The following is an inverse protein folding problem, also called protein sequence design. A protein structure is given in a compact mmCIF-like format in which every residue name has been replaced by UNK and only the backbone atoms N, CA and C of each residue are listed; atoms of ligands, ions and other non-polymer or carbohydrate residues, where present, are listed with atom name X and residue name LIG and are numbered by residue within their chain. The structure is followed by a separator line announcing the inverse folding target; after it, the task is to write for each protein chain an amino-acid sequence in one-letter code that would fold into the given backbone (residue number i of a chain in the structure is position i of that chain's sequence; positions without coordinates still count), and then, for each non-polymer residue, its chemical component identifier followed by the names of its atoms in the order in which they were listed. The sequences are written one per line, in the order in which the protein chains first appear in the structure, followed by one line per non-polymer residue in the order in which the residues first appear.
data_IF_893743528955
#
_entry.id   IF_893743528955
#
_cell.length_a   1.000
_cell.length_b   1.000
_cell.length_c   1.000
_cell.angle_alpha   90.00
_cell.angle_beta   90.00
_cell.angle_gamma   90.00
#
_symmetry.space_group_name_H-M   'P 1'
#
loop_
_entity.id
_entity.type
_entity.pdbx_description
1 polymer ?
#
# COMPACT_ATOMS: atom_id res chain seq x y z
N UNK A 1 34.77 32.73 -53.91
CA UNK A 1 34.60 33.06 -51.96
C UNK A 1 33.35 33.14 -51.65
N UNK A 2 33.14 31.35 -51.52
CA UNK A 2 32.12 30.80 -51.16
C UNK A 2 31.44 30.73 -49.81
N UNK A 3 30.67 31.63 -49.30
CA UNK A 3 30.15 31.33 -47.95
C UNK A 3 29.08 29.86 -47.57
N UNK A 4 29.57 29.51 -46.29
CA UNK A 4 28.50 28.14 -45.90
C UNK A 4 27.81 29.05 -45.18
N UNK A 5 26.71 28.08 -45.58
CA UNK A 5 25.44 28.49 -45.07
C UNK A 5 25.26 27.62 -43.64
N UNK A 6 25.23 27.86 -42.50
CA UNK A 6 25.33 27.07 -41.49
C UNK A 6 23.37 27.15 -41.19
N UNK A 7 23.06 25.83 -41.08
CA UNK A 7 21.76 24.97 -40.84
C UNK A 7 21.70 25.09 -39.37
N UNK A 8 21.14 26.27 -38.93
CA UNK A 8 20.70 25.62 -37.57
C UNK A 8 19.90 24.80 -36.99
N UNK A 9 20.17 23.50 -37.16
CA UNK A 9 18.67 22.51 -36.01
C UNK A 9 18.53 22.63 -34.97
N UNK A 10 17.36 23.64 -34.77
CA UNK A 10 16.73 24.03 -33.37
C UNK A 10 15.95 22.37 -32.92
N UNK A 11 16.63 21.99 -32.36
CA UNK A 11 15.99 20.58 -31.46
C UNK A 11 15.59 20.89 -30.55
N UNK A 12 14.11 21.52 -30.60
CA UNK A 12 13.00 21.22 -29.82
C UNK A 12 12.51 20.05 -29.32
N UNK A 13 13.84 20.01 -28.23
CA UNK A 13 13.61 18.81 -26.81
C UNK A 13 12.55 19.45 -26.67
N UNK A 14 10.87 18.66 -26.64
CA UNK A 14 10.10 18.74 -26.21
C UNK A 14 9.84 17.89 -24.82
N UNK A 15 10.36 18.48 -23.78
CA UNK A 15 10.76 17.77 -22.09
C UNK A 15 8.75 17.45 -21.91
N UNK A 16 8.64 16.01 -22.09
CA UNK A 16 7.67 15.43 -21.70
C UNK A 16 7.75 16.14 -20.43
N UNK A 17 7.01 16.75 -20.15
CA UNK A 17 6.42 17.92 -18.54
C UNK A 17 6.23 16.21 -17.76
N UNK A 18 6.93 15.51 -17.01
CA UNK A 18 6.86 14.54 -16.31
C UNK A 18 6.35 15.76 -15.09
N UNK A 19 4.64 14.61 -14.95
CA UNK A 19 3.47 15.06 -14.56
C UNK A 19 3.94 14.64 -13.23
N UNK A 20 3.94 15.82 -12.75
CA UNK A 20 4.09 15.82 -10.86
C UNK A 20 3.47 14.56 -10.06
N UNK A 21 3.87 13.57 -9.76
CA UNK A 21 3.39 12.38 -9.39
C UNK A 21 2.40 12.81 -7.98
N UNK A 22 2.48 14.19 -7.62
CA UNK A 22 1.74 14.65 -6.45
C UNK A 22 0.30 15.15 -6.95
N UNK A 23 0.49 15.92 -7.84
CA UNK A 23 -1.01 16.01 -8.81
C UNK A 23 -1.56 15.01 -9.35
N UNK A 24 -1.04 14.02 -10.01
CA UNK A 24 -1.39 12.42 -10.59
C UNK A 24 -2.28 11.81 -8.75
N UNK A 25 -1.36 11.50 -7.92
CA UNK A 25 -2.31 10.95 -6.82
C UNK A 25 -2.97 11.32 -5.87
N UNK A 26 -2.98 12.75 -6.11
CA UNK A 26 -4.39 13.89 -5.84
C UNK A 26 -5.78 13.74 -6.23
N UNK A 27 -5.42 13.46 -7.79
CA UNK A 27 -5.97 13.53 -8.83
C UNK A 27 -6.75 12.40 -9.04
N UNK A 28 -6.65 10.91 -8.41
CA UNK A 28 -7.22 9.40 -8.89
C UNK A 28 -8.07 9.21 -7.90
N UNK A 29 -9.54 9.29 -8.21
CA UNK A 29 -10.79 9.20 -7.51
C UNK A 29 -11.04 7.29 -8.01
N UNK A 30 -12.26 7.04 -7.47
CA UNK A 30 -12.72 5.86 -7.13
C UNK A 30 -13.25 5.36 -8.85
N UNK A 31 -12.82 4.17 -8.99
CA UNK A 31 -13.34 3.84 -10.33
C UNK A 31 -14.49 2.97 -9.91
N UNK A 32 -15.06 2.23 -11.12
CA UNK A 32 -16.35 1.86 -11.37
C UNK A 32 -16.52 0.55 -10.76
N UNK A 33 -15.69 0.24 -10.06
CA UNK A 33 -15.42 -1.25 -9.40
C UNK A 33 -16.32 -1.22 -7.80
N UNK A 34 -17.43 -1.95 -7.46
CA UNK A 34 -18.28 -1.52 -6.21
C UNK A 34 -17.52 -1.78 -5.40
N UNK A 35 -18.25 -1.79 -4.23
CA UNK A 35 -16.93 -1.45 -2.90
C UNK A 35 -17.19 -3.34 -2.73
N UNK A 36 -16.50 -3.80 -1.94
CA UNK A 36 -15.95 -5.11 -1.14
C UNK A 36 -17.24 -5.43 -0.93
N UNK A 37 -17.28 -6.79 -0.58
CA UNK A 37 -18.61 -7.82 0.28
C UNK A 37 -18.46 -7.14 1.65
N UNK A 38 -19.90 -6.54 2.67
CA UNK A 38 -19.45 -6.27 3.77
C UNK A 38 -19.29 -7.68 4.65
N UNK A 39 -19.11 -7.63 5.60
CA UNK A 39 -17.92 -8.42 6.58
C UNK A 39 -16.86 -9.73 6.07
N UNK A 40 -16.31 -9.02 4.74
CA UNK A 40 -15.03 -9.80 4.50
C UNK A 40 -14.16 -9.65 5.81
N UNK A 41 -13.72 -10.73 5.50
CA UNK A 41 -12.42 -11.72 6.65
C UNK A 41 -11.62 -12.55 5.76
N UNK A 42 -10.36 -11.92 5.71
CA UNK A 42 -9.05 -12.91 5.09
C UNK A 42 -7.75 -12.83 5.98
N UNK A 43 -7.35 -14.26 5.74
CA UNK A 43 -6.19 -14.66 6.49
C UNK A 43 -5.28 -14.55 5.46
N UNK A 44 -4.13 -13.58 5.66
CA UNK A 44 -2.48 -13.63 4.99
C UNK A 44 -1.48 -14.38 5.70
N UNK A 45 -0.68 -14.86 5.12
CA UNK A 45 0.90 -15.51 5.33
C UNK A 45 1.70 -14.90 4.63
N UNK A 46 2.45 -14.25 5.64
CA UNK A 46 3.91 -13.56 5.36
C UNK A 46 5.09 -14.61 5.20
N UNK A 47 6.24 -14.26 4.44
CA UNK A 47 6.94 -15.27 4.52
C UNK A 47 8.79 -14.73 3.45
N UNK A 48 9.24 -15.42 3.66
CA UNK A 48 10.76 -15.29 3.06
C UNK A 48 11.58 -16.20 2.94
N UNK A 49 11.66 -16.27 1.64
CA UNK A 49 12.62 -17.51 1.16
C UNK A 49 11.52 -18.51 1.03
N UNK A 50 10.15 -18.95 1.33
CA UNK A 50 9.60 -19.81 1.11
C UNK A 50 9.16 -20.51 2.68
N UNK A 51 9.54 -19.81 3.31
CA UNK A 51 9.14 -19.87 4.69
C UNK A 51 8.01 -19.12 5.21
N UNK A 52 7.01 -19.40 5.73
CA UNK A 52 6.21 -18.58 7.00
C UNK A 52 6.77 -18.29 7.99
N UNK A 53 6.87 -16.38 7.93
CA UNK A 53 7.43 -15.82 9.28
C UNK A 53 6.38 -15.36 10.14
N UNK A 54 4.88 -14.72 9.43
CA UNK A 54 3.96 -14.50 9.65
C UNK A 54 2.65 -14.57 9.84
N UNK A 55 1.98 -14.25 10.23
CA UNK A 55 0.46 -14.45 9.95
C UNK A 55 -0.65 -13.23 10.41
N UNK A 56 -1.93 -12.99 8.95
CA UNK A 56 -2.49 -11.57 9.85
C UNK A 56 -3.85 -11.87 9.36
N UNK A 57 -4.69 -11.38 10.26
CA UNK A 57 -6.26 -12.17 9.94
C UNK A 57 -6.57 -10.64 9.66
N UNK A 58 -7.51 -10.31 8.57
CA UNK A 58 -7.76 -9.00 7.95
C UNK A 58 -9.50 -8.96 8.21
N UNK A 59 -10.02 -7.82 8.38
CA UNK A 59 -11.62 -7.58 8.63
C UNK A 59 -12.09 -6.81 8.06
N UNK A 60 -12.89 -6.49 7.26
CA UNK A 60 -12.98 -5.45 6.58
C UNK A 60 -14.78 -4.98 6.69
N UNK A 61 -15.48 -4.54 7.31
CA UNK A 61 -16.70 -4.02 7.70
C UNK A 61 -17.07 -2.47 7.17
N UNK A 62 -18.56 -2.65 7.34
CA UNK A 62 -19.10 -1.08 6.70
C UNK A 62 -19.21 -0.62 8.03
N UNK A 63 -18.97 0.68 8.41
CA UNK A 63 -18.95 1.35 9.58
C UNK A 63 -20.35 2.42 9.76
N UNK A 64 -20.46 3.03 10.10
CA UNK A 64 -21.22 4.21 10.44
C UNK A 64 -20.97 5.24 9.16
N UNK A 65 -22.33 5.95 8.79
CA UNK A 65 -22.19 7.21 7.84
C UNK A 65 -21.38 6.71 6.97
N UNK A 66 -21.09 5.68 5.70
CA UNK A 66 -20.49 5.37 4.63
C UNK A 66 -19.45 5.18 5.07
N UNK A 67 -18.85 4.76 5.76
CA UNK A 67 -17.38 4.31 5.95
C UNK A 67 -17.47 2.48 6.34
N UNK A 68 -16.16 2.44 5.78
CA UNK A 68 -15.43 1.26 6.10
C UNK A 68 -14.42 0.93 7.20
N UNK A 69 -13.85 0.09 8.26
CA UNK A 69 -13.59 -0.21 9.39
C UNK A 69 -12.60 -1.56 8.71
N UNK A 70 -11.36 -1.06 8.70
CA UNK A 70 -10.23 -1.75 8.43
C UNK A 70 -9.50 -2.22 9.55
N UNK A 71 -9.97 -3.85 10.10
CA UNK A 71 -9.03 -4.44 11.17
C UNK A 71 -8.04 -5.37 10.90
N UNK A 72 -6.87 -5.25 11.38
CA UNK A 72 -5.96 -6.44 10.96
C UNK A 72 -4.91 -6.29 12.45
N UNK A 73 -4.88 -8.38 12.80
CA UNK A 73 -4.62 -8.36 13.64
C UNK A 73 -3.80 -9.31 13.31
N UNK A 74 -2.13 -8.93 13.31
CA UNK A 74 -1.00 -10.02 13.15
C UNK A 74 0.04 -10.24 14.40
N UNK A 75 0.82 -11.21 13.71
CA UNK A 75 2.18 -11.36 14.47
C UNK A 75 3.09 -12.24 13.77
N UNK A 76 4.29 -12.53 14.36
CA UNK A 76 5.29 -13.41 14.10
C UNK A 76 4.71 -14.65 14.35
N UNK A 77 5.18 -15.91 13.44
CA UNK A 77 4.81 -17.44 13.76
C UNK A 77 5.55 -17.96 13.94
N UNK A 78 5.86 -19.45 14.42
CA UNK A 78 6.95 -20.81 14.34
C UNK A 78 8.28 -20.61 15.13
N UNK A 79 9.28 -20.94 14.21
CA UNK A 79 10.68 -20.56 14.99
C UNK A 79 11.16 -18.86 14.63
N UNK A 80 10.35 -17.79 14.10
CA UNK A 80 10.64 -16.83 13.42
C UNK A 80 10.47 -16.06 15.10
N UNK A 81 9.07 -16.42 15.50
CA UNK A 81 8.64 -15.94 17.08
C UNK A 81 9.37 -16.61 18.07
N UNK A 82 9.74 -17.03 18.35
CA UNK A 82 11.17 -17.42 18.96
C UNK A 82 12.03 -16.18 19.11
N UNK A 83 13.09 -16.21 17.74
CA UNK A 83 13.92 -15.01 17.33
C UNK A 83 13.46 -13.79 17.99
N UNK A 84 12.35 -13.30 16.95
CA UNK A 84 11.72 -12.07 17.20
C UNK A 84 10.17 -12.43 17.12
N UNK A 85 9.89 -11.71 18.74
CA UNK A 85 8.36 -11.74 18.74
C UNK A 85 7.68 -10.17 18.41
N UNK A 86 6.88 -10.15 17.59
CA UNK A 86 6.01 -8.81 17.06
C UNK A 86 4.86 -9.47 16.48
N UNK A 87 3.93 -9.09 17.47
CA UNK A 87 2.63 -9.10 17.30
C UNK A 87 2.06 -7.09 16.77
N UNK A 88 0.74 -7.23 16.26
CA UNK A 88 0.81 -6.01 15.76
C UNK A 88 -0.61 -5.53 15.37
N UNK A 89 -1.91 -4.96 15.62
CA UNK A 89 -2.97 -4.51 15.53
C UNK A 89 -3.10 -2.92 14.84
N UNK A 90 -3.78 -3.26 13.82
CA UNK A 90 -3.85 -2.02 12.89
C UNK A 90 -5.66 -1.91 12.91
N UNK A 91 -5.97 -0.91 13.03
CA UNK A 91 -7.43 -0.32 13.02
C UNK A 91 -7.89 1.40 12.30
N UNK A 92 -8.42 0.74 11.02
CA UNK A 92 -8.46 2.26 10.24
C UNK A 92 -9.97 2.24 9.92
N UNK A 93 -10.39 3.32 9.57
CA UNK A 93 -11.54 3.94 9.19
C UNK A 93 -11.08 4.72 7.72
N UNK A 94 -11.96 4.43 6.78
CA UNK A 94 -11.84 4.95 5.36
C UNK A 94 -13.12 5.60 5.09
N UNK A 95 -13.38 6.63 4.39
CA UNK A 95 -14.72 7.17 3.94
C UNK A 95 -14.94 6.62 2.21
N UNK A 96 -16.33 5.48 1.84
CA UNK A 96 -16.59 5.49 1.07
C UNK A 96 -16.26 6.72 0.01
N UNK A 97 -16.87 7.96 0.26
CA UNK A 97 -16.38 8.82 -0.68
C UNK A 97 -14.94 8.87 -0.90
N UNK A 98 -14.63 9.01 -2.32
CA UNK A 98 -13.22 9.03 -2.68
C UNK A 98 -12.25 7.92 -2.03
N UNK A 99 -12.56 6.90 -1.48
CA UNK A 99 -11.61 6.15 -0.49
C UNK A 99 -10.82 6.63 0.28
N UNK A 100 -11.09 7.84 0.85
CA UNK A 100 -10.09 9.17 1.50
C UNK A 100 -9.95 8.27 3.35
N UNK A 101 -8.80 7.86 3.85
CA UNK A 101 -8.18 7.50 4.50
C UNK A 101 -8.92 8.82 5.96
N UNK A 102 -9.63 8.43 7.05
CA UNK A 102 -10.16 9.01 7.65
C UNK A 102 -9.03 9.50 9.17
N UNK A 103 -9.08 8.01 9.65
CA UNK A 103 -7.97 7.88 10.39
C UNK A 103 -7.41 6.23 10.29
N UNK A 104 -6.52 5.99 11.52
CA UNK A 104 -5.81 4.60 11.72
C UNK A 104 -5.24 4.56 12.95
N UNK A 105 -4.99 3.54 13.62
CA UNK A 105 -4.62 3.15 14.86
C UNK A 105 -3.57 2.28 14.60
N UNK A 106 -2.19 2.28 14.71
CA UNK A 106 -1.37 1.39 14.67
C UNK A 106 -0.50 0.74 16.15
N UNK A 107 -0.72 -0.73 16.66
CA UNK A 107 0.25 -0.67 17.65
C UNK A 107 0.90 -1.87 17.93
N UNK A 108 2.25 -1.71 17.63
CA UNK A 108 3.67 -2.39 17.25
C UNK A 108 3.90 -3.14 18.65
N UNK A 109 3.53 -4.53 19.99
CA UNK A 109 4.06 -4.85 20.42
C UNK A 109 5.52 -5.67 20.12
N UNK A 110 6.74 -5.34 20.57
CA UNK A 110 7.53 -6.34 20.40
C UNK A 110 7.61 -7.01 21.99
N UNK A 111 9.05 -7.45 21.95
CA UNK A 111 9.17 -8.22 23.31
C UNK A 111 9.55 -7.53 24.75
N UNK A 112 9.98 -6.49 24.52
CA UNK A 112 9.93 -5.68 25.47
C UNK A 112 9.32 -4.34 25.21
N UNK A 113 8.74 -3.78 24.80
CA UNK A 113 8.46 -2.24 24.45
C UNK A 113 7.26 -2.47 23.37
N UNK A 114 6.53 -1.26 23.51
CA UNK A 114 5.28 -1.43 22.82
C UNK A 114 5.57 0.63 21.86
N UNK A 115 4.61 0.01 20.38
CA UNK A 115 5.11 1.53 19.84
C UNK A 115 3.72 1.20 19.39
N UNK A 116 2.66 2.64 19.56
CA UNK A 116 1.57 2.90 19.33
C UNK A 116 1.40 3.84 18.42
N UNK A 117 0.91 4.18 16.89
CA UNK A 117 0.67 5.56 16.24
C UNK A 117 -0.50 5.82 16.27
N UNK A 118 -1.09 6.73 16.15
CA UNK A 118 -2.39 7.30 16.19
C UNK A 118 -2.62 8.51 14.89
N UNK A 119 -3.06 7.92 13.76
CA UNK A 119 -2.79 9.08 12.35
C UNK A 119 -4.42 9.68 12.47
N UNK A 120 -4.25 10.82 12.07
CA UNK A 120 -5.63 11.81 11.42
C UNK A 120 -5.27 11.70 10.07
N UNK A 121 -6.40 11.88 9.10
CA UNK A 121 -5.91 12.24 8.11
C UNK A 121 -6.75 13.64 7.54
N UNK A 122 -5.77 15.05 6.81
CA UNK A 122 -7.19 16.37 6.86
C UNK A 122 -7.06 16.75 5.67
N UNK A 123 -7.83 17.65 5.26
CA UNK A 123 -7.63 17.82 3.77
C UNK A 123 -6.17 18.19 3.71
N UNK A 124 -5.62 18.11 2.69
CA UNK A 124 -4.10 18.42 1.95
C UNK A 124 -3.20 17.61 3.39
N UNK A 125 -3.07 16.83 3.90
CA UNK A 125 -2.23 16.08 4.31
C UNK A 125 -2.70 15.25 5.75
N UNK A 126 -1.66 15.00 6.62
CA UNK A 126 -1.82 14.02 7.87
C UNK A 126 -1.14 14.34 8.83
N UNK A 127 -1.96 13.78 10.10
CA UNK A 127 -1.14 14.43 11.55
C UNK A 127 -1.03 13.18 12.18
N UNK A 128 0.04 12.75 12.35
CA UNK A 128 0.37 11.47 13.70
C UNK A 128 0.93 11.29 14.77
N UNK A 129 0.63 10.90 15.77
CA UNK A 129 1.54 10.78 17.21
C UNK A 129 1.51 9.37 17.35
N UNK A 130 3.21 9.64 17.89
CA UNK A 130 3.71 8.48 17.75
C UNK A 130 4.48 8.06 19.29
N UNK A 131 3.95 7.15 20.16
CA UNK A 131 4.54 7.23 21.00
C UNK A 131 5.26 5.15 21.54
N UNK A 132 6.49 5.43 21.82
CA UNK A 132 7.05 4.94 22.35
C UNK A 132 7.48 4.34 23.78
N UNK A 133 7.02 3.08 24.28
CA UNK A 133 7.23 2.57 25.64
C UNK A 133 8.53 2.85 26.08
N UNK A 134 9.57 2.34 25.18
CA UNK A 134 10.82 3.17 25.78
C UNK A 134 11.23 4.24 26.24
N UNK A 135 10.72 4.96 25.63
CA UNK A 135 11.05 6.36 25.94
C UNK A 135 9.98 6.85 26.99
N UNK A 136 9.98 6.40 28.11
CA UNK A 136 8.94 6.97 29.48
C UNK A 136 9.48 8.24 29.72
N UNK A 137 8.55 9.04 29.77
CA UNK A 137 8.56 10.29 30.04
C UNK A 137 9.06 11.23 29.14
N UNK A 138 9.04 11.00 27.83
CA UNK A 138 9.38 11.65 26.78
C UNK A 138 7.65 12.08 26.06
N UNK A 139 8.08 13.20 25.66
CA UNK A 139 6.63 13.50 24.96
C UNK A 139 6.56 12.75 23.66
N UNK A 140 5.33 12.63 22.97
CA UNK A 140 5.32 12.04 22.03
C UNK A 140 5.57 12.43 20.60
N UNK A 141 6.55 12.13 19.87
CA UNK A 141 7.05 12.62 18.20
C UNK A 141 5.51 13.02 17.76
N UNK A 142 5.54 14.43 17.34
CA UNK A 142 4.48 14.59 16.57
C UNK A 142 4.77 14.19 14.87
N UNK A 143 4.15 13.89 13.84
CA UNK A 143 4.33 13.85 12.72
C UNK A 143 3.46 14.81 11.86
N UNK A 144 3.74 15.68 10.92
CA UNK A 144 2.82 16.47 10.03
C UNK A 144 3.51 16.15 8.73
N UNK A 145 2.87 15.90 7.98
CA UNK A 145 2.97 15.70 6.14
C UNK A 145 1.60 16.53 5.44
N UNK A 146 2.18 17.32 4.30
CA UNK A 146 0.99 18.12 3.63
C UNK A 146 1.20 17.56 2.05
N UNK A 147 0.47 16.36 1.39
CA UNK A 147 0.54 15.85 0.32
C UNK A 147 -1.15 15.52 0.10
N UNK A 148 -1.72 16.00 -0.89
CA UNK A 148 -2.97 16.02 -1.40
C UNK A 148 -3.31 14.45 -1.79
N UNK A 149 -4.03 13.57 -1.67
CA UNK A 149 -4.59 12.64 -1.89
C UNK A 149 -3.42 11.26 -0.83
N UNK A 150 -3.10 11.51 0.21
CA UNK A 150 -2.58 10.53 0.90
C UNK A 150 -3.75 9.45 1.48
N UNK A 151 -2.89 8.59 1.38
CA UNK A 151 -4.02 7.37 2.21
C UNK A 151 -3.30 6.75 3.38
N UNK A 152 -3.76 5.75 4.23
CA UNK A 152 -3.13 5.13 4.70
C UNK A 152 -3.43 3.49 3.69
N UNK A 153 -3.17 2.51 4.57
CA UNK A 153 -2.88 0.78 3.94
C UNK A 153 -4.43 0.84 3.18
N UNK A 154 -5.05 0.55 4.09
CA UNK A 154 -6.70 0.41 3.45
C UNK A 154 -7.56 1.23 2.97
N UNK A 155 -7.26 2.38 2.86
CA UNK A 155 -7.63 3.70 1.80
C UNK A 155 -7.14 3.46 0.27
N UNK A 156 -6.17 3.10 0.34
CA UNK A 156 -5.03 2.88 -0.83
C UNK A 156 -5.37 1.91 -1.29
N UNK A 157 -5.61 0.52 -0.50
CA UNK A 157 -6.16 -0.84 -0.80
C UNK A 157 -7.29 -0.76 -1.79
N UNK A 158 -8.99 -0.04 -1.54
CA UNK A 158 -9.67 0.07 -1.64
C UNK A 158 -9.97 0.75 -2.73
N UNK A 159 -8.94 2.05 -2.97
CA UNK A 159 -8.99 2.81 -4.20
C UNK A 159 -8.37 1.90 -5.28
N UNK A 160 -7.09 1.23 -5.28
CA UNK A 160 -6.82 0.76 -6.21
C UNK A 160 -7.85 -0.73 -6.71
N UNK A 161 -8.22 -1.11 -5.73
CA UNK A 161 -9.55 -2.30 -6.20
C UNK A 161 -10.61 -1.66 -6.77
N UNK A 162 -11.10 -0.79 -6.97
CA UNK A 162 -12.17 0.24 -7.19
C UNK A 162 -11.81 0.25 -8.73
N UNK A 163 -10.31 0.49 -9.17
CA UNK A 163 -10.05 0.74 -10.36
C UNK A 163 -10.25 -0.16 -11.72
N UNK A 164 -10.76 -0.04 -12.91
CA UNK A 164 -11.13 -1.11 -13.51
C UNK A 164 -9.67 -2.00 -14.12
N UNK A 165 -8.44 -1.64 -12.86
CA UNK A 165 -6.97 -2.44 -13.86
C UNK A 165 -6.95 -2.99 -15.27
N UNK A 166 -6.75 -1.77 -16.20
CA UNK A 166 -7.30 -2.59 -17.62
C UNK A 166 -5.09 -2.72 -18.04
N UNK A 167 -4.99 -3.29 -18.97
CA UNK A 167 -3.85 -3.74 -18.87
C UNK A 167 -2.96 -2.63 -19.84
N UNK A 168 -1.94 -1.86 -18.95
CA UNK A 168 -1.19 -0.91 -19.18
C UNK A 168 -1.38 0.24 -18.10
N UNK A 169 -2.24 0.22 -17.54
CA UNK A 169 -2.72 1.57 -17.16
C UNK A 169 -1.94 1.25 -16.00
N UNK A 170 -1.44 2.32 -14.97
CA UNK A 170 -0.58 2.42 -14.05
C UNK A 170 -1.61 3.79 -13.33
N UNK A 171 -1.42 3.52 -11.77
CA UNK A 171 -1.77 3.89 -11.02
C UNK A 171 -0.83 4.55 -9.90
N UNK A 172 -0.75 5.37 -9.58
CA UNK A 172 0.06 6.77 -8.04
C UNK A 172 -0.70 6.56 -7.22
N UNK A 173 -0.16 5.85 -6.04
CA UNK A 173 -1.25 5.90 -5.13
C UNK A 173 -0.30 6.82 -3.74
N UNK A 174 -0.24 7.92 -3.03
CA UNK A 174 0.60 8.27 -1.98
C UNK A 174 0.03 7.76 -0.81
N UNK A 175 1.06 7.05 -0.13
CA UNK A 175 0.22 5.82 0.90
C UNK A 175 1.60 6.45 2.63
N UNK A 176 0.85 6.39 3.65
CA UNK A 176 1.31 6.95 4.64
C UNK A 176 0.72 5.34 5.80
N UNK A 177 1.81 4.69 5.58
CA UNK A 177 1.70 3.24 6.40
C UNK A 177 1.84 3.18 7.91
N UNK A 178 2.32 4.90 8.20
CA UNK A 178 3.28 4.83 9.50
C UNK A 178 3.93 5.99 9.78
N UNK A 179 5.28 5.68 10.31
CA UNK A 179 6.33 6.56 9.79
C UNK A 179 6.82 7.18 8.81
N UNK A 180 6.28 6.97 7.82
CA UNK A 180 7.13 7.39 6.55
C UNK A 180 5.89 7.48 5.32
N UNK A 181 6.45 8.87 4.25
CA UNK A 181 5.36 8.89 3.13
C UNK A 181 6.26 7.51 1.97
N UNK A 182 5.30 6.78 1.54
CA UNK A 182 5.43 6.48 -0.15
C UNK A 182 4.78 6.85 -1.23
N UNK A 183 5.21 6.61 -1.92
CA UNK A 183 4.62 6.81 -3.31
C UNK A 183 4.59 5.18 -3.73
N UNK A 184 3.53 4.28 -4.08
CA UNK A 184 3.16 3.26 -4.67
C UNK A 184 3.00 3.35 -5.98
N UNK A 185 3.24 2.92 -6.81
CA UNK A 185 3.46 2.71 -8.62
C UNK A 185 2.81 1.56 -8.75
N UNK A 186 1.79 1.10 -9.37
CA UNK A 186 0.95 -0.15 -9.63
C UNK A 186 0.74 -0.25 -11.12
N UNK A 187 1.95 -1.06 -11.90
CA UNK A 187 1.27 -1.10 -13.40
C UNK A 187 0.48 -2.56 -13.47
N UNK A 188 -0.81 -1.95 -13.99
CA UNK A 188 -0.88 -3.68 -14.91
C UNK A 188 -0.70 -4.21 -15.64
N UNK A 189 0.35 -5.23 -15.51
CA UNK A 189 0.80 -6.06 -16.31
C UNK A 189 0.00 -6.77 -17.60
N UNK A 190 -1.82 -7.16 -17.07
CA UNK A 190 -2.08 -8.53 -17.88
C UNK A 190 -2.94 -9.36 -16.68
N UNK A 191 -3.39 -10.21 -17.80
CA UNK A 191 -4.67 -10.98 -16.91
C UNK A 191 -3.57 -12.80 -17.26
N UNK A 192 -3.57 -13.20 -15.96
CA UNK A 192 -3.15 -14.76 -16.62
C UNK A 192 -3.67 -15.93 -15.32
N UNK A 193 -2.66 -17.14 -15.59
CA UNK A 193 -3.92 -18.05 -14.58
C UNK A 193 -3.35 -18.33 -13.17
N UNK A 194 -2.96 -18.14 -12.33
CA UNK A 194 -2.27 -18.32 -11.03
C UNK A 194 -2.81 -20.01 -10.39
N UNK A 195 -1.30 -20.54 -10.23
CA UNK A 195 -1.92 -21.91 -9.39
C UNK A 195 -1.96 -21.19 -7.67
N UNK A 196 -3.46 -21.14 -7.33
CA UNK A 196 -3.41 -20.68 -5.92
C UNK A 196 -3.97 -21.75 -5.06
N UNK A 197 -3.45 -22.11 -3.86
CA UNK A 197 -3.75 -23.56 -3.19
C UNK A 197 -4.24 -24.68 -3.84
N UNK A 198 -3.41 -25.13 -4.63
CA UNK A 198 -3.83 -26.01 -5.87
C UNK A 198 -5.27 -26.10 -6.93
N UNK A 199 -5.68 -24.36 -7.12
CA UNK A 199 -6.46 -24.42 -7.75
C UNK A 199 -5.95 -23.58 -8.74
N UNK A 200 -6.68 -23.51 -9.92
CA UNK A 200 -6.35 -22.68 -10.82
C UNK A 200 -7.33 -21.16 -11.05
N UNK A 201 -6.54 -19.98 -10.68
CA UNK A 201 -7.14 -18.85 -10.27
C UNK A 201 -7.25 -17.83 -11.67
N UNK A 202 -8.21 -16.85 -12.21
CA UNK A 202 -8.08 -16.02 -13.29
C UNK A 202 -6.79 -14.83 -12.05
N UNK A 203 -6.01 -14.30 -12.30
CA UNK A 203 -5.80 -13.24 -11.36
C UNK A 203 -5.18 -11.80 -12.76
N UNK A 204 -5.32 -10.78 -12.20
CA UNK A 204 -4.64 -9.59 -12.71
C UNK A 204 -3.63 -9.10 -12.35
N UNK A 205 -2.49 -9.75 -13.11
CA UNK A 205 -0.82 -9.63 -12.50
C UNK A 205 -0.60 -7.73 -12.66
N UNK A 206 0.01 -6.84 -11.60
CA UNK A 206 0.68 -5.88 -11.50
C UNK A 206 2.03 -5.95 -11.11
N UNK A 207 2.64 -5.26 -11.65
CA UNK A 207 3.99 -4.72 -11.53
C UNK A 207 4.16 -3.36 -10.00
N UNK A 208 4.36 -3.46 -9.14
CA UNK A 208 4.48 -2.43 -8.00
C UNK A 208 6.16 -2.05 -7.77
N UNK A 209 6.22 -0.64 -7.87
CA UNK A 209 7.37 -0.06 -7.66
C UNK A 209 6.94 0.62 -6.14
N UNK A 210 7.99 0.77 -5.33
CA UNK A 210 7.94 1.92 -4.11
C UNK A 210 8.73 2.90 -3.95
N UNK A 211 8.26 3.83 -4.01
CA UNK A 211 9.30 4.87 -3.37
C UNK A 211 9.02 5.78 -2.39
N UNK A 212 10.14 6.05 -1.43
CA UNK A 212 9.97 6.58 -0.52
C UNK A 212 10.15 7.93 -0.84
N UNK A 213 9.30 9.08 0.24
CA UNK A 213 9.27 10.27 -0.29
C UNK A 213 9.68 11.10 0.96
N UNK A 214 10.79 12.04 0.64
CA UNK A 214 11.88 12.56 1.22
C UNK A 214 10.67 13.30 1.91
N UNK A 215 11.50 14.32 3.46
CA UNK A 215 10.84 15.59 3.81
C UNK A 215 10.83 16.94 2.38
N UNK A 216 11.60 16.77 1.81
CA UNK A 216 11.77 17.57 0.51
C UNK A 216 11.08 16.80 -0.55
N UNK A 217 9.77 16.26 -0.37
CA UNK A 217 9.29 15.72 -1.08
C UNK A 217 9.47 15.17 -2.29
N UNK A 218 11.01 14.81 -2.49
CA UNK A 218 11.37 13.91 -3.32
C UNK A 218 11.45 12.38 -3.74
N UNK A 219 11.19 12.03 -4.27
CA UNK A 219 11.07 10.53 -4.81
C UNK A 219 12.80 9.76 -4.64
N UNK A 220 12.71 9.26 -3.42
CA UNK A 220 13.93 7.90 -3.22
C UNK A 220 13.30 6.76 -3.44
N UNK A 221 14.31 5.85 -4.19
CA UNK A 221 13.79 4.31 -4.17
C UNK A 221 14.18 4.01 -2.63
N UNK A 222 12.87 2.75 -2.66
CA UNK A 222 13.26 2.26 -1.87
C UNK A 222 14.26 1.13 -1.19
N UNK A 223 15.09 1.48 -0.22
CA UNK A 223 16.75 0.66 -0.09
C UNK A 223 16.48 -0.68 0.40
N UNK A 224 14.73 -1.16 0.50
CA UNK A 224 15.25 -2.49 0.73
C UNK A 224 14.13 -3.40 -0.17
N UNK A 225 13.21 -2.53 -0.41
CA UNK A 225 12.01 -3.17 -1.50
C UNK A 225 12.41 -2.72 -2.92
N UNK A 226 13.02 -3.44 -4.00
CA UNK A 226 13.27 -3.11 -5.20
C UNK A 226 12.02 -2.58 -6.09
N UNK A 227 11.27 -4.09 -6.30
CA UNK A 227 10.11 -4.31 -6.99
C UNK A 227 9.25 -5.47 -6.56
N UNK A 228 8.45 -5.31 -6.75
CA UNK A 228 7.19 -5.96 -6.32
C UNK A 228 6.13 -6.86 -7.67
N UNK A 229 5.92 -7.72 -7.19
CA UNK A 229 4.08 -8.42 -7.93
C UNK A 229 3.47 -8.28 -7.01
N UNK A 230 1.79 -8.01 -7.73
CA UNK A 230 0.88 -8.32 -6.92
C UNK A 230 0.10 -8.83 -7.80
N UNK A 231 -0.60 -10.03 -7.39
CA UNK A 231 -2.27 -10.32 -8.29
C UNK A 231 -3.10 -10.60 -7.56
N UNK A 232 -4.01 -10.01 -7.91
CA UNK A 232 -5.68 -9.52 -7.86
C UNK A 232 -6.39 -10.80 -8.16
N UNK A 233 -7.14 -11.16 -7.70
CA UNK A 233 -8.34 -12.07 -8.24
C UNK A 233 -8.95 -11.22 -9.07
N UNK A 234 -9.20 -11.76 -10.15
CA UNK A 234 -10.17 -11.36 -11.86
C UNK A 234 -11.21 -11.62 -11.23
N UNK A 235 -11.69 -11.31 -10.03
CA UNK A 235 -13.57 -11.69 -9.86
C UNK A 235 -13.69 -10.36 -9.43
N UNK A 236 -15.41 -10.38 -8.52
CA UNK A 236 -15.58 -9.04 -8.06
C UNK A 236 -14.75 -8.75 -6.67
N UNK A 237 -14.24 -9.70 -5.97
CA UNK A 237 -14.14 -9.45 -4.78
C UNK A 237 -12.68 -8.64 -4.51
N UNK A 238 -12.18 -8.95 -5.77
CA UNK A 238 -10.83 -8.59 -5.96
C UNK A 238 -9.83 -8.04 -4.93
N UNK A 239 -9.55 -9.46 -4.40
CA UNK A 239 -8.12 -9.76 -3.10
C UNK A 239 -6.91 -9.98 -4.00
N UNK A 240 -6.16 -9.36 -3.63
CA UNK A 240 -4.40 -9.58 -3.85
C UNK A 240 -4.85 -10.97 -3.06
N UNK A 241 -4.19 -12.12 -3.95
CA UNK A 241 -3.90 -13.25 -3.78
C UNK A 241 -2.68 -13.77 -3.47
N UNK A 242 -1.53 -13.17 -3.75
CA UNK A 242 -0.57 -12.98 -3.55
C UNK A 242 0.28 -11.51 -4.09
N UNK A 243 1.19 -11.24 -2.97
CA UNK A 243 2.27 -10.47 -2.82
C UNK A 243 3.77 -10.34 -3.34
N UNK A 244 5.10 -10.31 -4.21
CA UNK A 244 5.58 -10.38 -4.09
C UNK A 244 6.79 -9.47 -4.24
N UNK A 245 7.82 -9.53 -3.00
CA UNK A 245 8.67 -8.15 -3.27
C UNK A 245 10.02 -8.74 -3.18
N UNK A 246 10.88 -8.47 -4.27
CA UNK A 246 12.33 -8.51 -4.03
C UNK A 246 13.30 -7.69 -3.22
N UNK A 247 13.89 -8.72 -2.32
CA UNK A 247 14.47 -7.99 -1.26
C UNK A 247 16.00 -8.44 -1.59
N UNK A 248 16.68 -7.76 -1.02
CA UNK A 248 18.65 -7.57 -1.10
C UNK A 248 18.78 -9.27 -1.60
N UNK A 249 18.24 -10.22 -0.23
CA UNK A 249 18.66 -11.60 -0.34
C UNK A 249 17.03 -12.35 -0.58
N UNK A 250 16.55 -12.77 -1.59
CA UNK A 250 15.84 -13.66 -1.81
C UNK A 250 14.21 -12.70 -2.15
N UNK A 251 13.16 -13.20 -1.64
CA UNK A 251 11.91 -12.69 -1.98
C UNK A 251 11.23 -12.22 -0.54
N UNK A 252 10.48 -11.43 -0.11
CA UNK A 252 9.13 -11.76 0.60
C UNK A 252 8.07 -11.82 0.13
N UNK A 253 7.06 -12.36 0.47
CA UNK A 253 5.60 -12.93 0.39
C UNK A 253 4.68 -12.05 1.20
N UNK A 254 3.64 -12.25 0.71
CA UNK A 254 2.21 -11.79 1.49
C UNK A 254 1.49 -12.89 0.98
N UNK A 255 0.50 -14.19 1.33
CA UNK A 255 -0.06 -14.66 -0.01
C UNK A 255 -1.53 -15.46 1.03
N UNK A 256 -2.58 -14.74 0.18
CA UNK A 256 -3.98 -15.10 0.78
C UNK A 256 -4.37 -16.84 1.08
N UNK A 257 -4.36 -17.07 2.93
CA UNK A 257 -4.32 -18.04 2.98
C UNK A 257 -5.79 -18.73 2.93
N UNK A 258 -6.84 -17.90 3.21
CA UNK A 258 -8.34 -17.83 3.63
C UNK A 258 -9.35 -16.99 3.44
N UNK A 259 -10.46 -16.64 3.12
CA UNK A 259 -11.47 -15.57 2.70
C UNK A 259 -12.74 -15.96 3.29
N UNK A 260 -13.22 -15.55 3.34
CA UNK A 260 -14.52 -15.51 4.24
C UNK A 260 -15.23 -14.18 3.84
N UNK A 261 -16.48 -13.96 2.74
CA UNK A 261 -17.20 -12.73 2.86
C UNK A 261 -18.34 -13.54 3.47
N UNK A 262 -18.74 -12.49 3.63
CA UNK A 262 -20.29 -12.51 4.58
C UNK A 262 -21.46 -12.96 3.96
N UNK A 263 -22.02 -13.52 4.29
CA UNK A 263 -23.63 -13.72 3.94
C UNK A 263 -24.48 -12.84 3.93
#
# INVERSE_FOLDING_TARGET
MIRPLILALLVLSVGEARADWRTEAAALQPGPYPPPPDNLRARYVFGWGGFEAAAADVRLERGTGRTWNATVRGGTTGVVRKLWKLDADYDAEVSEDGWRSIQFTLIEKYKRYRVTETTEFRPGGVRSRRVNSKDEGSDPKWLNFYVGGLRDMAGALLLARSQPLVTGDTLKLAVFPGEWMYLVRLKVIGRETLRWRGEQRKVIRCAMDIYWIGKDYCLQPHKKFQRGTVWVSDDEVRLPLRVEVKVFIGHVFAELAEVKAGL
#
